data_IF_496681885308
#
_entry.id   IF_496681885308
#
_cell.length_a   1.000
_cell.length_b   1.000
_cell.length_c   1.000
_cell.angle_alpha   90.00
_cell.angle_beta   90.00
_cell.angle_gamma   90.00
#
_symmetry.space_group_name_H-M   'P 1'
#
loop_
_entity.id
_entity.type
_entity.pdbx_description
1 polymer ?
#
# COMPACT_ATOMS: atom_id res chain seq x y z
N UNK A 1 1.95 -5.80 -10.12
CA UNK A 1 0.33 -5.27 -9.91
C UNK A 1 1.00 -3.63 -11.14
N UNK A 2 -0.28 -3.08 -11.12
CA UNK A 2 0.17 -1.03 -10.78
C UNK A 2 1.27 -0.95 -12.28
N UNK A 3 1.07 -1.77 -13.10
CA UNK A 3 2.27 -0.87 -14.48
C UNK A 3 2.47 -0.22 -14.68
N UNK A 4 0.46 0.22 -14.93
CA UNK A 4 0.32 1.64 -15.61
C UNK A 4 1.46 2.60 -14.95
N UNK A 5 1.52 2.30 -13.23
CA UNK A 5 2.43 3.48 -12.47
C UNK A 5 3.86 3.80 -12.60
N UNK A 6 4.18 2.40 -12.48
CA UNK A 6 5.68 1.50 -12.02
C UNK A 6 6.16 0.62 -12.90
N UNK A 7 5.54 0.76 -14.06
CA UNK A 7 5.76 0.14 -15.12
C UNK A 7 7.11 0.90 -16.28
N UNK A 8 7.47 0.24 -16.93
CA UNK A 8 8.76 0.68 -17.81
C UNK A 8 7.93 2.08 -18.62
N UNK A 9 8.98 3.17 -18.23
CA UNK A 9 8.59 4.79 -19.05
C UNK A 9 7.28 5.48 -18.05
N UNK A 10 6.62 4.74 -17.23
CA UNK A 10 5.62 5.13 -16.05
C UNK A 10 6.13 6.69 -15.99
N UNK A 11 5.41 7.63 -15.21
CA UNK A 11 5.98 8.65 -14.76
C UNK A 11 5.92 8.78 -13.61
N UNK A 12 5.56 7.80 -12.59
CA UNK A 12 6.52 7.46 -10.92
C UNK A 12 7.56 6.77 -10.82
N UNK A 13 7.58 5.85 -11.96
CA UNK A 13 8.72 4.79 -12.41
C UNK A 13 9.94 6.14 -12.63
N UNK A 14 10.20 7.43 -13.64
CA UNK A 14 10.86 8.16 -13.89
C UNK A 14 10.82 9.10 -12.95
N UNK A 15 9.75 9.69 -11.96
CA UNK A 15 10.51 10.44 -10.68
C UNK A 15 11.07 9.63 -10.01
N UNK A 16 11.00 8.74 -9.48
CA UNK A 16 12.14 7.69 -8.83
C UNK A 16 12.99 7.75 -9.54
N UNK A 17 13.18 7.04 -10.18
CA UNK A 17 14.87 6.79 -10.95
C UNK A 17 15.75 8.12 -11.06
N UNK A 18 15.21 9.15 -11.38
CA UNK A 18 15.36 10.32 -11.46
C UNK A 18 15.68 11.08 -10.19
N UNK A 19 15.19 10.12 -8.84
CA UNK A 19 15.05 11.19 -7.70
C UNK A 19 14.01 12.35 -7.32
N UNK A 20 13.55 12.69 -7.82
CA UNK A 20 12.82 13.78 -8.21
C UNK A 20 11.64 13.54 -7.46
N UNK A 21 11.04 13.49 -6.52
CA UNK A 21 9.77 12.65 -6.01
C UNK A 21 9.09 14.02 -5.40
N UNK A 22 7.86 14.24 -6.06
CA UNK A 22 7.08 15.58 -5.76
C UNK A 22 5.81 14.69 -4.58
N UNK A 23 5.02 15.61 -3.60
CA UNK A 23 4.01 14.66 -2.87
C UNK A 23 3.09 14.74 -3.93
N UNK A 24 2.01 13.34 -3.33
CA UNK A 24 1.37 12.71 -4.27
C UNK A 24 0.35 11.71 -3.30
N UNK A 25 -0.44 11.61 -3.91
CA UNK A 25 -1.84 10.66 -3.29
C UNK A 25 -2.11 9.37 -3.90
N UNK A 26 -2.63 8.30 -3.52
CA UNK A 26 -2.28 7.28 -3.52
C UNK A 26 -3.94 6.75 -3.24
N UNK A 27 -4.56 7.01 -4.46
CA UNK A 27 -6.36 6.52 -4.24
C UNK A 27 -6.52 5.50 -5.15
N UNK A 28 -7.09 4.33 -4.47
CA UNK A 28 -7.93 3.09 -4.83
C UNK A 28 -8.21 2.46 -3.95
N UNK A 29 -8.75 0.82 -4.34
CA UNK A 29 -9.05 0.28 -3.11
C UNK A 29 -8.48 -0.40 -2.12
N UNK A 30 -8.98 -1.19 -1.49
CA UNK A 30 -7.76 -1.95 -0.43
C UNK A 30 -7.47 -3.16 -0.77
N UNK A 31 -6.38 -3.26 -0.40
CA UNK A 31 -5.64 -4.55 -0.75
C UNK A 31 -4.52 -4.25 -2.42
N UNK A 32 -4.56 -3.11 -2.69
CA UNK A 32 -3.74 -3.32 -4.03
C UNK A 32 -2.68 -2.63 -3.95
N UNK A 33 -1.83 -2.46 -2.44
CA UNK A 33 -0.60 -2.12 -2.56
C UNK A 33 -0.39 -0.76 -2.28
N UNK A 34 -0.92 0.22 -2.07
CA UNK A 34 -0.40 1.93 -1.47
C UNK A 34 0.27 1.83 -0.84
N UNK A 35 0.60 1.22 0.62
CA UNK A 35 1.30 1.09 1.55
C UNK A 35 2.83 0.18 1.43
N UNK A 36 2.58 -0.65 0.66
CA UNK A 36 4.25 -1.81 -0.26
C UNK A 36 4.45 -0.98 -1.03
N UNK A 37 3.93 0.22 -2.28
CA UNK A 37 4.40 0.83 -3.15
C UNK A 37 5.22 2.26 -2.56
N UNK A 38 4.37 2.66 -1.49
CA UNK A 38 5.23 3.97 -0.79
C UNK A 38 6.42 3.30 -0.02
N UNK A 39 6.27 2.22 0.81
CA UNK A 39 7.73 2.04 1.09
C UNK A 39 8.57 1.36 -0.03
N UNK A 40 8.51 0.61 -1.01
CA UNK A 40 9.34 0.18 -1.84
C UNK A 40 10.02 2.12 -2.37
N UNK A 41 9.22 2.76 -2.65
CA UNK A 41 9.75 4.23 -3.38
C UNK A 41 11.03 4.36 -2.22
N UNK A 42 10.40 4.75 -0.82
CA UNK A 42 11.57 5.11 0.46
C UNK A 42 12.54 4.75 0.47
N UNK A 43 12.62 3.51 -0.19
CA UNK A 43 13.95 2.01 0.01
C UNK A 43 14.74 2.41 -1.36
N UNK A 44 13.83 2.55 -2.27
CA UNK A 44 14.33 3.06 -3.70
C UNK A 44 15.55 4.48 -3.77
N UNK A 45 14.80 5.24 -2.85
CA UNK A 45 15.30 6.11 -3.06
C UNK A 45 16.00 6.75 -1.31
N UNK A 46 16.67 5.51 -0.73
CA UNK A 46 17.51 5.76 0.62
C UNK A 46 16.79 6.67 1.20
N UNK A 47 15.78 7.00 1.38
CA UNK A 47 15.31 8.29 2.18
C UNK A 47 14.38 8.09 3.25
N UNK A 48 14.77 8.63 4.79
CA UNK A 48 13.84 8.15 5.79
C UNK A 48 12.13 8.15 5.51
N UNK A 49 11.59 6.92 6.20
CA UNK A 49 10.47 6.90 6.13
C UNK A 49 9.37 7.12 7.18
N UNK A 50 8.70 8.04 7.24
CA UNK A 50 7.54 8.22 8.30
C UNK A 50 6.65 7.85 8.27
N UNK A 51 5.52 7.06 9.13
CA UNK A 51 4.33 6.36 8.78
C UNK A 51 3.58 7.10 10.21
N UNK A 52 2.07 7.98 9.37
CA UNK A 52 1.45 7.79 10.41
C UNK A 52 -0.12 7.34 10.01
N UNK A 53 -0.67 6.67 10.99
CA UNK A 53 -2.01 6.29 10.96
C UNK A 53 -2.72 7.18 11.52
N UNK A 54 -3.66 7.74 10.50
CA UNK A 54 -5.28 8.82 10.44
C UNK A 54 -5.96 8.47 11.57
N UNK A 55 -5.95 6.66 11.86
CA UNK A 55 -6.75 6.78 13.06
C UNK A 55 -6.00 6.35 14.40
N UNK A 56 -4.78 7.36 14.24
CA UNK A 56 -4.03 6.85 15.57
C UNK A 56 -3.53 7.83 16.11
N UNK A 57 -3.48 8.80 15.25
CA UNK A 57 -2.31 9.77 15.27
C UNK A 57 -2.68 11.15 15.58
N UNK A 58 -2.88 11.95 16.03
CA UNK A 58 -3.07 13.40 16.47
C UNK A 58 -2.41 14.77 15.89
N UNK A 59 -2.41 15.82 16.10
CA UNK A 59 -1.92 17.40 14.85
C UNK A 59 -0.24 17.14 16.22
N UNK A 60 -0.02 16.41 17.37
CA UNK A 60 1.09 16.35 17.81
C UNK A 60 1.78 15.56 17.37
N UNK A 61 1.46 14.61 17.23
CA UNK A 61 2.55 13.51 16.28
C UNK A 61 2.66 13.96 15.10
N UNK A 62 1.81 14.39 14.18
CA UNK A 62 2.27 15.44 12.80
C UNK A 62 3.58 16.21 13.02
N UNK A 63 3.09 16.82 14.19
CA UNK A 63 4.56 18.09 14.55
C UNK A 63 5.60 17.71 14.32
N UNK A 64 5.51 16.75 15.76
CA UNK A 64 6.76 15.93 16.21
C UNK A 64 7.98 14.68 14.74
N UNK A 65 6.92 14.19 13.77
CA UNK A 65 7.07 13.74 12.58
C UNK A 65 7.90 14.74 11.79
N UNK A 66 7.21 15.98 11.65
CA UNK A 66 7.45 17.34 10.52
C UNK A 66 8.96 17.81 11.90
N UNK A 67 9.39 17.91 13.11
CA UNK A 67 10.60 17.80 13.40
C UNK A 67 11.59 17.33 13.35
N UNK A 68 11.27 15.74 13.14
CA UNK A 68 12.29 14.66 12.94
C UNK A 68 12.77 15.40 12.07
N UNK A 69 12.00 15.41 10.58
CA UNK A 69 12.49 15.40 8.90
C UNK A 69 13.61 16.66 9.17
N UNK A 70 13.04 18.11 9.92
CA UNK A 70 13.58 19.28 9.71
C UNK A 70 15.22 18.78 10.83
N UNK A 71 15.11 17.79 11.38
CA UNK A 71 16.61 17.71 12.09
C UNK A 71 17.44 16.64 11.07
N UNK A 72 16.40 16.06 10.22
CA UNK A 72 17.12 15.43 9.12
C UNK A 72 17.76 16.14 8.21
N UNK A 73 16.81 16.96 7.60
CA UNK A 73 17.61 17.92 6.38
C UNK A 73 18.48 18.74 6.75
N UNK A 74 18.15 19.35 8.35
CA UNK A 74 19.68 19.83 8.94
C UNK A 74 21.03 19.14 8.90
N UNK A 75 20.90 18.00 9.24
CA UNK A 75 21.94 17.30 9.13
C UNK A 75 22.54 16.82 7.72
N UNK A 76 22.24 16.42 6.75
CA UNK A 76 22.48 16.27 5.66
C UNK A 76 22.51 17.44 4.82
N UNK A 77 22.28 18.44 5.19
CA UNK A 77 22.29 20.30 4.58
C UNK A 77 24.05 20.44 4.60
N UNK A 78 24.84 19.87 5.28
CA UNK A 78 26.31 20.09 4.85
C UNK A 78 26.84 21.37 5.63
N UNK A 79 26.07 21.22 7.07
CA UNK A 79 26.94 21.84 7.80
C UNK A 79 27.46 21.29 8.73
N UNK A 80 28.02 19.56 8.65
CA UNK A 80 28.98 19.03 9.31
C UNK A 80 29.17 17.63 7.81
N UNK A 81 30.30 18.26 7.02
CA UNK A 81 31.35 17.32 6.69
C UNK A 81 31.21 17.02 4.90
N UNK A 82 31.88 17.65 4.11
CA UNK A 82 32.38 17.07 3.03
C UNK A 82 32.61 15.68 2.72
N UNK A 83 31.53 14.73 2.62
CA UNK A 83 31.86 13.50 2.03
C UNK A 83 32.44 13.41 0.69
N UNK A 84 33.39 13.46 0.47
CA UNK A 84 34.03 13.28 -0.66
C UNK A 84 33.95 11.32 -0.95
N UNK A 85 33.30 11.37 -1.99
CA UNK A 85 32.86 10.18 -2.55
C UNK A 85 32.49 10.37 -4.22
N UNK A 86 33.92 9.87 -4.85
CA UNK A 86 33.62 10.09 -5.98
C UNK A 86 33.00 9.24 -6.73
N UNK A 87 32.37 10.07 -7.86
CA UNK A 87 31.73 9.43 -8.84
C UNK A 87 30.27 9.58 -9.17
N UNK A 88 29.64 10.43 -9.88
CA UNK A 88 27.75 10.65 -10.61
C UNK A 88 27.59 11.51 -10.03
N UNK A 89 27.05 12.67 -11.06
CA UNK A 89 26.39 13.86 -11.01
C UNK A 89 25.38 13.15 -10.81
N UNK A 90 24.54 13.54 -9.53
CA UNK A 90 23.80 13.97 -8.35
C UNK A 90 23.46 15.53 -7.81
N UNK A 91 22.80 16.18 -8.79
CA UNK A 91 23.17 18.08 -8.27
C UNK A 91 22.31 17.38 -7.21
N UNK A 92 22.54 18.70 -6.45
CA UNK A 92 22.81 18.43 -4.75
C UNK A 92 20.78 19.04 -4.00
N UNK A 93 20.26 18.12 -4.63
CA UNK A 93 19.31 17.48 -4.38
C UNK A 93 18.80 17.75 -2.74
N UNK A 94 18.38 18.52 -1.81
CA UNK A 94 18.02 18.56 -0.57
C UNK A 94 17.28 16.58 0.02
N UNK A 95 17.57 15.76 0.53
CA UNK A 95 17.56 14.98 0.46
C UNK A 95 16.07 14.53 1.48
N UNK A 96 15.19 14.68 0.98
CA UNK A 96 13.71 15.17 1.54
C UNK A 96 12.86 13.71 2.46
N UNK A 97 13.04 13.82 3.46
CA UNK A 97 11.96 12.32 4.35
C UNK A 97 10.79 12.32 3.61
N UNK A 98 10.04 10.84 3.63
CA UNK A 98 8.68 10.83 3.10
C UNK A 98 8.16 10.65 4.74
N UNK A 99 7.06 11.21 4.69
CA UNK A 99 5.70 10.98 5.30
C UNK A 99 4.74 10.63 4.30
N UNK A 100 4.46 8.96 5.25
CA UNK A 100 3.32 8.45 4.29
C UNK A 100 2.54 8.67 5.40
N UNK A 101 0.59 8.52 4.82
CA UNK A 101 -0.39 8.61 5.76
C UNK A 101 -1.34 7.94 5.03
N UNK A 102 -1.52 7.01 5.78
CA UNK A 102 -2.40 5.89 5.59
C UNK A 102 -3.93 6.00 6.32
N UNK A 103 -4.86 6.42 5.12
CA UNK A 103 -6.33 6.36 5.24
C UNK A 103 -6.46 7.89 5.54
N UNK A 104 -5.43 9.16 4.28
CA UNK A 104 -5.25 10.38 4.97
C UNK A 104 -6.50 11.08 4.89
N UNK A 105 -8.12 10.31 4.73
CA UNK A 105 -9.49 11.18 4.34
C UNK A 105 -9.75 11.03 5.77
N UNK A 106 -8.94 10.14 6.86
CA UNK A 106 -9.60 9.98 7.69
C UNK A 106 -8.95 11.49 9.25
N UNK A 107 -8.11 12.32 8.38
CA UNK A 107 -7.65 13.14 9.04
C UNK A 107 -8.35 14.56 8.73
N UNK A 108 -8.47 15.15 10.48
CA UNK A 108 -9.33 16.21 10.05
C UNK A 108 -8.56 16.91 9.33
N UNK A 109 -9.43 18.26 9.37
CA UNK A 109 -9.48 19.46 8.40
C UNK A 109 -7.56 19.83 9.09
N UNK A 110 -7.78 20.57 10.14
CA UNK A 110 -6.80 20.61 10.94
C UNK A 110 -5.52 19.79 11.12
N UNK A 111 -5.52 18.84 10.94
CA UNK A 111 -4.47 18.28 10.63
C UNK A 111 -3.71 17.90 9.30
N UNK A 112 -4.67 17.88 8.20
CA UNK A 112 -4.46 17.97 7.20
C UNK A 112 -3.43 19.72 6.84
N UNK A 113 -4.08 20.68 7.58
CA UNK A 113 -3.78 21.72 7.10
C UNK A 113 -2.11 21.57 8.21
N UNK A 114 -1.72 21.12 9.02
CA UNK A 114 -0.70 21.08 9.97
C UNK A 114 0.63 20.43 9.14
N UNK A 115 0.06 19.81 8.06
CA UNK A 115 1.26 19.53 6.66
C UNK A 115 1.56 20.41 5.57
N UNK A 116 0.62 21.41 5.53
CA UNK A 116 0.49 22.42 4.41
C UNK A 116 2.07 22.50 4.37
N UNK A 117 2.88 23.48 5.25
CA UNK A 117 3.76 23.97 5.26
C UNK A 117 5.10 23.11 5.20
N UNK A 118 4.83 21.93 5.46
CA UNK A 118 6.07 21.19 5.89
C UNK A 118 6.48 20.60 4.03
N UNK A 119 4.74 20.59 3.13
CA UNK A 119 4.56 20.34 2.23
C UNK A 119 5.63 21.16 0.95
N UNK A 120 5.40 22.80 1.36
CA UNK A 120 5.45 24.04 0.84
C UNK A 120 6.52 23.81 1.03
N UNK A 121 6.96 23.81 1.85
CA UNK A 121 8.76 24.59 2.12
C UNK A 121 9.62 23.07 1.71
N UNK A 122 8.55 22.20 1.34
CA UNK A 122 9.57 21.19 1.24
C UNK A 122 10.24 20.34 2.13
N UNK A 123 10.18 20.68 3.24
CA UNK A 123 10.41 19.62 4.40
C UNK A 123 10.51 18.22 4.55
N UNK A 124 9.49 17.81 3.86
CA UNK A 124 8.80 16.05 3.84
C UNK A 124 7.89 16.68 2.23
N UNK A 125 8.07 15.11 1.63
CA UNK A 125 7.62 14.51 0.62
C UNK A 125 6.31 13.71 1.29
N UNK A 126 5.32 14.71 1.15
CA UNK A 126 4.15 13.35 1.61
C UNK A 126 3.56 12.48 0.47
N UNK A 127 3.05 11.21 1.01
CA UNK A 127 2.62 10.15 0.01
C UNK A 127 1.50 9.73 1.04
N UNK A 128 0.27 10.38 0.63
CA UNK A 128 -1.37 9.95 1.40
C UNK A 128 -1.72 8.84 0.81
N UNK A 129 -2.57 7.94 1.10
CA UNK A 129 -3.05 6.48 0.97
C UNK A 129 -4.46 6.83 0.94
N UNK A 130 -5.53 6.75 0.19
CA UNK A 130 -6.93 6.78 0.43
C UNK A 130 -7.63 5.63 -0.12
N UNK A 131 -8.58 5.68 -0.10
CA UNK A 131 -9.78 4.58 -0.25
C UNK A 131 -10.71 5.50 -1.16
N UNK A 132 -11.19 6.41 -0.50
CA UNK A 132 -12.05 7.54 -0.88
C UNK A 132 -11.55 8.59 -1.57
N UNK A 133 -12.69 8.62 -2.66
CA UNK A 133 -12.09 10.07 -3.53
C UNK A 133 -11.32 11.25 -2.90
N UNK A 134 -10.09 11.86 -3.23
CA UNK A 134 -9.58 12.64 -2.50
C UNK A 134 -9.67 13.77 -2.81
N UNK A 135 -10.66 14.03 -3.71
CA UNK A 135 -11.36 15.81 -4.20
C UNK A 135 -12.09 16.22 -3.20
N UNK A 136 -12.66 14.94 -2.44
CA UNK A 136 -13.80 15.50 -1.34
C UNK A 136 -13.62 15.32 0.08
N UNK A 137 -12.58 14.83 0.12
CA UNK A 137 -11.86 14.23 1.65
C UNK A 137 -10.52 14.67 1.54
N UNK A 138 -9.50 15.31 1.02
CA UNK A 138 -8.45 15.88 1.56
C UNK A 138 -8.73 17.57 0.71
N UNK A 139 -8.41 18.69 1.72
CA UNK A 139 -8.64 19.62 2.00
C UNK A 139 -7.64 20.09 0.26
N UNK A 140 -8.29 21.59 -0.58
CA UNK A 140 -7.98 21.71 -1.81
C UNK A 140 -6.98 22.46 -1.22
N UNK A 141 -5.99 22.77 -0.52
CA UNK A 141 -4.45 23.55 -0.33
C UNK A 141 -4.02 22.33 -0.51
N UNK A 142 -3.90 21.56 0.21
CA UNK A 142 -2.96 20.13 -0.10
C UNK A 142 -3.28 19.60 -0.94
N UNK A 143 -3.93 19.14 -1.72
CA UNK A 143 -4.47 18.64 -2.64
C UNK A 143 -3.97 19.29 -3.81
N UNK A 144 -3.69 20.92 -4.24
CA UNK A 144 -3.37 21.52 -4.85
C UNK A 144 -1.55 21.53 -5.25
N UNK A 145 -1.44 20.93 -4.18
CA UNK A 145 0.38 20.44 -3.57
C UNK A 145 0.94 18.83 -4.29
N UNK A 146 -0.19 18.39 -4.15
CA UNK A 146 0.05 16.69 -4.75
C UNK A 146 -0.70 16.31 -5.90
N UNK A 147 0.21 15.97 -6.77
CA UNK A 147 -0.46 14.75 -7.67
C UNK A 147 -1.42 13.60 -7.30
N UNK A 148 -2.29 12.96 -8.16
CA UNK A 148 -3.16 11.72 -7.74
C UNK A 148 -3.16 10.76 -8.89
N UNK A 149 -2.44 9.71 -7.92
CA UNK A 149 -2.31 8.48 -8.61
C UNK A 149 -3.36 7.19 -8.39
N UNK A 150 -4.16 6.73 -9.85
CA UNK A 150 -5.29 6.00 -8.84
C UNK A 150 -4.78 4.58 -8.78
N UNK A 151 -4.58 3.28 -8.20
CA UNK A 151 -4.30 2.71 -7.84
C UNK A 151 -5.45 1.60 -8.52
N UNK A 152 -5.29 0.70 -9.11
CA UNK A 152 -6.52 -0.38 -9.82
C UNK A 152 -6.40 -1.49 -9.36
N UNK A 153 -7.71 -1.97 -8.95
CA UNK A 153 -7.87 -3.69 -8.30
C UNK A 153 -6.51 -4.24 -8.97
N UNK A 154 -6.03 -5.14 -8.79
CA UNK A 154 -5.13 -6.79 -9.27
C UNK A 154 -5.80 -6.69 -10.41
N UNK A 155 -5.04 -7.51 -11.62
CA UNK A 155 -6.10 -8.07 -12.34
C UNK A 155 -5.96 -9.84 -12.32
N UNK A 156 -6.48 -10.91 -12.56
CA UNK A 156 -6.12 -11.86 -12.41
C UNK A 156 -4.56 -12.50 -12.68
N UNK A 157 -4.02 -11.75 -14.12
CA UNK A 157 -2.51 -12.33 -14.01
C UNK A 157 -1.75 -11.88 -12.64
N UNK A 158 -1.44 -10.41 -12.57
CA UNK A 158 -1.33 -10.01 -10.83
C UNK A 158 -1.33 -10.56 -9.93
N UNK A 159 -2.89 -11.44 -9.65
CA UNK A 159 -3.20 -12.25 -8.62
C UNK A 159 -2.41 -13.76 -8.86
N UNK A 160 -2.49 -14.27 -9.83
CA UNK A 160 -1.25 -15.61 -10.23
C UNK A 160 -0.39 -15.23 -10.19
N UNK A 161 0.56 -14.08 -11.01
CA UNK A 161 1.85 -13.92 -10.03
C UNK A 161 1.88 -13.92 -8.61
N UNK A 162 1.08 -13.02 -7.89
CA UNK A 162 1.42 -12.96 -6.54
C UNK A 162 1.11 -14.35 -5.35
N UNK A 163 -0.10 -14.84 -6.21
CA UNK A 163 -0.29 -16.44 -5.17
C UNK A 163 1.35 -17.30 -5.67
N UNK A 164 1.68 -17.56 -7.41
CA UNK A 164 2.75 -18.63 -7.40
C UNK A 164 4.29 -17.82 -6.52
N UNK A 165 4.29 -16.41 -6.52
CA UNK A 165 5.70 -16.34 -5.69
C UNK A 165 5.05 -16.28 -4.04
N UNK A 166 3.88 -16.08 -3.49
CA UNK A 166 3.54 -17.08 -1.86
C UNK A 166 3.82 -18.11 -1.59
N UNK A 167 3.72 -19.31 -2.53
CA UNK A 167 3.89 -20.50 -2.98
C UNK A 167 5.29 -20.74 -2.83
N UNK A 168 6.05 -20.23 -3.92
CA UNK A 168 7.38 -20.24 -4.16
C UNK A 168 8.69 -19.32 -3.25
N UNK A 169 8.48 -18.52 -2.61
CA UNK A 169 9.07 -17.68 -2.21
C UNK A 169 9.10 -17.68 -0.48
N UNK A 170 8.36 -18.04 0.25
CA UNK A 170 7.83 -18.03 1.43
C UNK A 170 8.35 -19.00 1.99
N UNK A 171 9.52 -19.28 2.93
CA UNK A 171 10.10 -20.50 3.14
C UNK A 171 8.61 -21.43 3.68
N UNK A 172 8.18 -20.72 4.74
CA UNK A 172 7.29 -21.72 5.65
C UNK A 172 6.22 -22.56 4.96
N UNK A 173 5.69 -22.06 3.56
CA UNK A 173 4.69 -22.25 2.38
C UNK A 173 5.32 -23.02 2.43
N UNK A 174 6.59 -22.81 1.44
CA UNK A 174 7.23 -24.08 0.30
C UNK A 174 7.67 -25.26 1.15
N UNK A 175 7.68 -25.22 2.41
CA UNK A 175 7.87 -26.88 3.29
C UNK A 175 6.94 -27.42 3.21
N UNK A 176 5.92 -26.83 3.31
CA UNK A 176 4.26 -27.51 3.34
C UNK A 176 4.06 -28.38 2.03
N UNK A 177 4.75 -27.91 0.99
CA UNK A 177 4.53 -28.86 -0.24
C UNK A 177 3.52 -29.01 -0.34
N UNK A 178 2.81 -27.53 -0.54
CA UNK A 178 1.35 -27.58 -1.30
C UNK A 178 0.68 -27.44 -2.48
N UNK A 179 0.07 -28.25 -2.94
CA UNK A 179 -0.23 -28.70 -4.89
C UNK A 179 -1.12 -28.03 -4.84
N UNK A 180 -1.31 -27.01 -6.14
CA UNK A 180 -2.61 -25.97 -6.76
C UNK A 180 -2.85 -26.83 -7.81
N UNK A 181 -3.98 -27.26 -7.64
CA UNK A 181 -5.06 -27.85 -8.82
C UNK A 181 -5.95 -26.93 -9.22
N UNK A 182 -6.12 -26.02 -8.51
CA UNK A 182 -7.00 -24.74 -9.19
C UNK A 182 -7.33 -23.90 -8.56
N UNK A 183 -7.15 -22.33 -8.94
CA UNK A 183 -7.18 -21.47 -8.27
C UNK A 183 -8.77 -20.29 -8.50
N UNK A 184 -9.31 -20.75 -9.33
CA UNK A 184 -10.36 -19.64 -9.65
C UNK A 184 -11.42 -19.31 -7.98
N UNK A 185 -11.31 -20.66 -7.64
CA UNK A 185 -12.24 -19.73 -6.43
C UNK A 185 -11.50 -18.80 -5.35
N UNK A 186 -9.65 -19.46 -5.48
CA UNK A 186 -8.54 -18.21 -4.83
C UNK A 186 -9.19 -16.88 -5.55
N UNK A 187 -8.82 -16.64 -7.01
CA UNK A 187 -9.37 -15.87 -7.21
C UNK A 187 -10.54 -14.74 -7.15
N UNK A 188 -11.43 -15.40 -7.37
CA UNK A 188 -13.11 -15.28 -7.32
C UNK A 188 -13.48 -14.30 -5.98
N UNK A 189 -12.58 -15.05 -5.18
CA UNK A 189 -12.60 -14.61 -3.47
C UNK A 189 -11.88 -13.34 -3.09
N UNK A 190 -10.92 -13.35 -3.05
CA UNK A 190 -9.81 -12.14 -3.27
C UNK A 190 -10.19 -10.98 -3.63
N UNK A 191 -10.99 -10.87 -4.90
CA UNK A 191 -11.93 -9.82 -5.88
C UNK A 191 -11.12 -8.40 -6.57
N UNK A 192 -9.56 -9.23 -6.67
CA UNK A 192 -9.38 -7.91 -6.93
C UNK A 192 -7.56 -7.74 -6.02
N UNK A 193 -7.96 -7.81 -4.57
CA UNK A 193 -7.42 -7.80 -3.22
C UNK A 193 -6.19 -8.56 -3.25
N UNK A 194 -4.69 -8.24 -2.88
CA UNK A 194 -3.57 -9.11 -2.36
C UNK A 194 -3.94 -9.38 -0.79
N UNK A 195 -4.14 -8.63 0.07
CA UNK A 195 -4.52 -8.94 1.25
C UNK A 195 -5.59 -10.50 1.12
N UNK A 196 -6.64 -10.51 0.46
CA UNK A 196 -7.48 -11.08 0.98
C UNK A 196 -7.26 -12.30 0.02
N UNK A 197 -6.44 -12.42 -1.05
CA UNK A 197 -5.70 -13.20 -1.30
C UNK A 197 -4.89 -14.21 -0.69
N UNK A 198 -3.82 -13.57 0.32
CA UNK A 198 -2.70 -13.91 1.19
C UNK A 198 -3.55 -14.39 2.21
N UNK A 199 -4.23 -13.43 2.99
CA UNK A 199 -5.43 -14.27 4.07
C UNK A 199 -6.22 -15.49 3.67
N UNK A 200 -6.30 -16.18 2.41
CA UNK A 200 -7.21 -17.27 1.74
C UNK A 200 -5.43 -18.18 1.86
N UNK A 201 -4.47 -17.84 1.68
CA UNK A 201 -3.46 -18.55 1.66
C UNK A 201 -3.27 -18.96 2.96
N UNK A 202 -2.64 -18.09 3.92
CA UNK A 202 -2.54 -18.83 5.01
C UNK A 202 -3.71 -19.39 5.75
N UNK A 203 -4.86 -19.39 5.47
CA UNK A 203 -6.33 -20.28 6.00
C UNK A 203 -5.86 -21.32 5.70
N UNK A 204 -5.62 -21.89 4.19
CA UNK A 204 -5.74 -22.99 4.25
C UNK A 204 -4.29 -23.67 4.44
N UNK A 205 -3.50 -22.96 4.30
CA UNK A 205 -1.77 -23.81 5.13
C UNK A 205 -2.00 -24.20 5.93
N UNK A 206 -2.86 -22.86 7.38
CA UNK A 206 -3.00 -23.47 8.68
C UNK A 206 -3.96 -24.50 8.61
N UNK A 207 -4.67 -25.01 7.94
CA UNK A 207 -5.75 -26.11 8.46
C UNK A 207 -4.97 -27.25 8.33
N UNK A 208 -3.54 -27.12 7.23
CA UNK A 208 -2.62 -28.59 7.37
C UNK A 208 -3.47 -29.27 5.81
N UNK A 209 -4.13 -28.50 5.09
CA UNK A 209 -4.78 -28.49 3.82
C UNK A 209 -3.86 -28.93 2.76
N UNK A 210 -2.99 -29.98 2.01
CA UNK A 210 -1.80 -29.82 1.02
C UNK A 210 -2.61 -29.98 -0.14
N UNK A 211 -3.71 -30.14 -0.60
CA UNK A 211 -4.23 -29.74 -1.87
C UNK A 211 -4.73 -28.53 -2.20
N UNK A 212 -4.88 -27.23 -3.07
CA UNK A 212 -5.44 -26.16 -3.28
C UNK A 212 -6.55 -26.97 -4.73
N UNK A 213 -7.92 -26.91 -4.24
CA UNK A 213 -8.80 -26.82 -5.40
C UNK A 213 -10.14 -25.48 -5.07
N UNK A 214 -10.98 -25.59 -6.22
CA UNK A 214 -11.76 -24.82 -5.61
C UNK A 214 -13.23 -25.30 -4.50
N UNK A 215 -12.98 -26.45 -4.60
CA UNK A 215 -14.21 -27.01 -3.32
C UNK A 215 -13.30 -26.57 -1.96
N UNK A 216 -12.63 -27.52 -1.52
CA UNK A 216 -11.22 -27.14 -0.39
C UNK A 216 -11.20 -25.66 -0.51
N UNK A 217 -10.99 -25.05 -1.23
CA UNK A 217 -10.60 -23.05 -1.00
C UNK A 217 -12.51 -22.51 -0.42
N UNK A 218 -13.80 -23.30 -0.83
CA UNK A 218 -14.88 -23.10 -0.63
C UNK A 218 -15.69 -23.62 0.92
N UNK A 219 -14.97 -24.77 0.84
CA UNK A 219 -15.09 -25.12 2.38
C UNK A 219 -14.70 -24.57 3.58
N UNK A 220 -13.30 -23.98 3.30
CA UNK A 220 -12.59 -23.49 4.35
C UNK A 220 -13.13 -22.41 5.28
N UNK A 221 -13.32 -21.69 3.69
CA UNK A 221 -14.26 -19.90 3.68
C UNK A 221 -15.50 -20.03 4.55
N UNK A 222 -16.24 -20.76 4.03
CA UNK A 222 -17.56 -21.46 4.64
C UNK A 222 -17.26 -21.27 6.11
N UNK A 223 -16.36 -22.55 6.51
CA UNK A 223 -16.32 -22.71 8.22
C UNK A 223 -15.68 -21.83 9.15
N UNK A 224 -15.15 -20.47 8.19
CA UNK A 224 -14.40 -19.42 8.85
C UNK A 224 -14.83 -18.27 8.52
N UNK A 225 -16.23 -17.66 8.52
CA UNK A 225 -16.82 -16.53 8.07
C UNK A 225 -16.34 -15.85 8.36
N UNK A 226 -15.73 -15.26 10.10
CA UNK A 226 -15.84 -14.53 10.88
C UNK A 226 -13.89 -13.93 10.30
N UNK A 227 -13.36 -14.95 9.72
CA UNK A 227 -12.27 -14.32 9.02
C UNK A 227 -12.02 -13.63 7.84
N UNK A 228 -12.84 -13.32 6.90
CA UNK A 228 -13.34 -13.80 5.50
C UNK A 228 -14.11 -12.18 5.50
N UNK A 229 -15.22 -11.82 6.30
CA UNK A 229 -16.22 -10.89 6.19
C UNK A 229 -16.00 -9.27 6.83
N UNK A 230 -14.83 -8.98 6.78
CA UNK A 230 -14.69 -7.48 7.19
C UNK A 230 -15.33 -6.25 6.42
N UNK A 231 -15.63 -6.90 5.39
CA UNK A 231 -16.80 -6.02 4.31
C UNK A 231 -17.78 -6.43 3.91
N UNK A 232 -18.69 -7.57 4.29
CA UNK A 232 -19.89 -7.54 4.26
C UNK A 232 -20.20 -8.36 3.24
N UNK A 233 -19.58 -8.86 1.94
CA UNK A 233 -19.75 -9.01 1.04
C UNK A 233 -20.13 -10.41 0.74
N UNK A 234 -19.47 -11.25 1.82
CA UNK A 234 -20.04 -12.69 1.88
C UNK A 234 -21.25 -13.02 2.80
N UNK A 235 -21.83 -12.06 3.06
CA UNK A 235 -23.19 -12.10 3.64
C UNK A 235 -24.68 -11.84 2.24
N UNK A 236 -23.78 -11.03 1.51
CA UNK A 236 -25.56 -11.05 0.21
C UNK A 236 -24.74 -12.77 -0.62
N UNK A 237 -24.04 -13.08 -0.67
CA UNK A 237 -23.83 -14.43 -1.22
C UNK A 237 -24.17 -15.62 -0.63
N UNK A 238 -23.99 -16.05 0.76
CA UNK A 238 -24.53 -16.62 1.72
C UNK A 238 -26.02 -16.92 1.31
N UNK A 239 -26.62 -15.31 2.07
CA UNK A 239 -28.07 -15.45 2.34
C UNK A 239 -28.53 -15.19 0.95
N UNK A 240 -28.04 -15.39 -0.13
CA UNK A 240 -28.74 -15.72 -1.48
C UNK A 240 -28.67 -17.23 -1.80
N UNK A 241 -27.66 -17.72 -1.46
CA UNK A 241 -27.68 -19.53 -1.40
C UNK A 241 -28.69 -19.72 -0.54
N UNK A 242 -28.73 -19.39 0.61
CA UNK A 242 -29.80 -19.64 1.23
C UNK A 242 -31.48 -19.77 1.38
N UNK A 243 -31.19 -18.74 0.49
CA UNK A 243 -33.12 -18.53 0.14
C UNK A 243 -32.90 -18.87 -1.25
N UNK A 244 -31.78 -19.64 -1.81
CA UNK A 244 -32.36 -20.18 -3.14
C UNK A 244 -32.12 -21.94 -2.30
N UNK A 245 -31.93 -22.23 -1.53
CA UNK A 245 -32.00 -23.53 -0.89
C UNK A 245 -33.44 -24.07 0.02
N UNK A 246 -34.29 -23.18 0.11
CA UNK A 246 -35.46 -23.11 0.74
C UNK A 246 -36.46 -22.94 -0.43
N UNK A 247 -36.26 -22.89 -1.79
CA UNK A 247 -37.31 -23.03 -2.35
C UNK A 247 -37.20 -24.30 -3.33
#
# INVERSE_FOLDING_TARGET
>A
GQKHLVGEGAILRQMIENGNLSSFILWGPPGVGKTTLARIIAHELERPFYTLSAVTSGVKEVREVIDKAKRYAAMNSGLFGSRESGIGHRESGVERAILFIDEIHRFSKSQQDSLLGAVEDGTITLIGATTENPSFEVITPLLSRCQVYVLKSLDKEDLLELLNRALNEDEYIRNLKIEVKQTESILRYSGGDARKLLNIIELITNSGVKIIDNETVTKQLQQNPVAYDKDGELHYDIISAFIKSIR
#
